data_IF_465692288404
#
_entry.id   IF_465692288404
#
_cell.length_a   1.000
_cell.length_b   1.000
_cell.length_c   1.000
_cell.angle_alpha   90.00
_cell.angle_beta   90.00
_cell.angle_gamma   90.00
#
_symmetry.space_group_name_H-M   'P 1'
#
loop_
_entity.id
_entity.type
_entity.pdbx_description
1 polymer ?
#
# COMPACT_ATOMS: atom_id res chain seq x y z
N UNK A 1 -9.90 13.03 7.68
CA UNK A 1 -9.38 12.79 6.81
C UNK A 1 -8.25 12.32 6.80
N UNK A 2 -7.63 11.03 6.24
CA UNK A 2 -6.44 10.70 6.53
C UNK A 2 -5.04 11.49 6.39
N UNK A 3 -4.40 11.59 7.00
CA UNK A 3 -2.92 11.64 6.94
C UNK A 3 -2.27 10.96 5.94
N UNK A 4 -2.50 10.77 4.99
CA UNK A 4 -1.78 10.28 4.13
C UNK A 4 -2.21 8.38 4.03
N UNK A 5 -1.32 7.78 3.20
CA UNK A 5 -1.35 6.25 3.11
C UNK A 5 -0.46 5.60 2.14
N UNK A 6 0.14 4.67 2.73
CA UNK A 6 1.30 4.53 2.57
C UNK A 6 1.50 2.64 2.72
N UNK A 7 2.28 2.57 1.58
CA UNK A 7 2.51 0.91 1.68
C UNK A 7 4.08 0.65 1.55
N UNK A 8 4.40 0.21 2.61
CA UNK A 8 5.64 -0.26 2.83
C UNK A 8 6.22 -1.48 2.68
N UNK A 9 6.89 -1.68 1.67
CA UNK A 9 7.48 -3.11 0.50
C UNK A 9 8.88 -2.94 0.59
N UNK A 10 9.58 -4.10 0.33
CA UNK A 10 11.09 -4.46 0.25
C UNK A 10 11.59 -3.42 -0.44
N UNK A 11 11.27 -2.75 -2.29
CA UNK A 11 11.85 -1.47 -2.52
C UNK A 11 11.61 -0.51 -1.94
N UNK A 12 11.23 -0.27 -1.30
CA UNK A 12 10.57 1.03 -0.05
C UNK A 12 8.94 1.11 0.42
N UNK A 13 8.67 2.43 0.60
CA UNK A 13 7.39 3.24 1.01
C UNK A 13 6.96 3.66 -0.39
N UNK A 14 5.69 3.60 -0.42
CA UNK A 14 4.89 3.90 -1.90
C UNK A 14 3.49 4.99 -1.20
N UNK A 15 3.68 5.86 -1.70
CA UNK A 15 2.12 6.31 -1.64
C UNK A 15 1.39 6.18 -1.64
N UNK A 16 -0.02 5.69 -1.96
CA UNK A 16 -1.18 5.27 -2.50
C UNK A 16 -2.21 6.83 -2.22
N UNK A 17 -2.23 7.50 -0.97
CA UNK A 17 -3.09 8.90 -1.04
C UNK A 17 -2.89 9.27 -0.37
N UNK A 18 -2.76 10.56 -0.72
CA UNK A 18 -2.22 12.20 0.33
C UNK A 18 -3.75 13.23 0.11
N UNK A 19 -3.08 14.00 0.61
CA UNK A 19 -4.12 15.33 0.81
C UNK A 19 -4.73 15.82 -0.48
N UNK A 20 -3.88 15.98 -1.43
CA UNK A 20 -4.14 16.51 -2.79
C UNK A 20 -4.13 15.37 -3.68
N UNK A 21 -3.95 14.36 -3.56
CA UNK A 21 -4.19 13.27 -4.70
C UNK A 21 -4.20 11.66 -4.21
N UNK A 22 -5.00 10.97 -4.92
CA UNK A 22 -5.70 9.64 -4.64
C UNK A 22 -5.04 8.58 -6.25
N UNK A 23 -4.46 7.65 -5.91
CA UNK A 23 -4.25 6.50 -6.69
C UNK A 23 -5.79 6.40 -7.35
N UNK A 24 -5.63 6.34 -8.52
CA UNK A 24 -7.20 5.75 -9.31
C UNK A 24 -7.14 4.48 -8.98
N UNK A 25 -8.71 4.02 -8.89
CA UNK A 25 -8.43 2.48 -8.30
C UNK A 25 -8.98 2.26 -7.20
N UNK A 26 -8.62 3.19 -6.08
CA UNK A 26 -8.73 3.25 -4.75
C UNK A 26 -9.68 2.37 -4.15
N UNK A 27 -10.69 2.55 -4.57
CA UNK A 27 -12.00 1.69 -4.64
C UNK A 27 -11.83 -0.04 -4.66
N UNK A 28 -11.25 -0.53 -5.18
CA UNK A 28 -10.50 -1.57 -5.42
C UNK A 28 -9.46 -2.31 -4.10
N UNK A 29 -8.91 -1.01 -3.12
CA UNK A 29 -7.89 -1.85 -1.85
C UNK A 29 -8.92 -2.36 -1.27
N UNK A 30 -8.82 -3.45 -0.84
CA UNK A 30 -9.15 -4.19 0.49
C UNK A 30 -9.56 -3.03 1.71
N UNK A 31 -10.22 -3.36 2.83
CA UNK A 31 -10.64 -2.65 3.87
C UNK A 31 -9.89 -2.82 5.12
N UNK A 32 -8.80 -1.65 4.97
CA UNK A 32 -7.63 -1.62 5.71
C UNK A 32 -7.82 -0.91 7.26
N UNK A 33 -7.53 -1.39 8.20
CA UNK A 33 -7.53 -0.28 9.57
C UNK A 33 -5.99 0.30 9.45
N UNK A 34 -6.09 1.31 9.54
CA UNK A 34 -4.60 2.47 9.76
C UNK A 34 -3.94 1.68 10.76
N UNK A 35 -2.84 1.43 10.59
CA UNK A 35 -1.72 0.98 11.70
C UNK A 35 -1.66 -0.82 11.71
N UNK A 36 -2.40 -1.15 11.33
CA UNK A 36 -2.07 -2.71 11.51
C UNK A 36 -2.91 -3.35 10.29
N UNK A 37 -2.58 -3.60 9.14
CA UNK A 37 -2.72 -4.42 7.72
C UNK A 37 -1.50 -4.49 7.31
N UNK A 38 -1.53 -6.30 6.87
CA UNK A 38 -0.67 -6.35 6.00
C UNK A 38 -1.54 -7.00 4.96
N UNK A 39 -1.24 -6.92 3.35
CA UNK A 39 -1.44 -7.39 2.65
C UNK A 39 -1.05 -7.51 1.27
N UNK A 40 -1.43 -7.67 0.31
CA UNK A 40 -0.72 -7.94 -1.35
C UNK A 40 -1.17 -7.12 -2.09
N UNK A 41 -1.10 -6.06 -2.82
CA UNK A 41 -1.41 -5.08 -3.49
C UNK A 41 -1.08 -5.65 -5.26
N UNK A 42 -2.25 -5.31 -5.91
CA UNK A 42 -2.27 -5.52 -7.42
C UNK A 42 -2.03 -3.70 -7.52
N UNK A 43 -0.92 -3.14 -8.37
CA UNK A 43 -0.93 -1.44 -8.47
C UNK A 43 -0.02 -1.15 -10.29
N UNK A 44 -0.32 0.16 -10.69
CA UNK A 44 1.09 0.32 -11.33
C UNK A 44 1.12 1.23 -10.91
N UNK A 45 2.65 1.80 -10.91
CA UNK A 45 3.54 2.31 -9.83
C UNK A 45 4.07 3.37 -10.67
N UNK A 46 4.49 4.79 -9.80
CA UNK A 46 5.72 5.33 -10.84
C UNK A 46 6.86 5.38 -9.89
N UNK A 47 7.80 4.55 -10.15
CA UNK A 47 9.02 4.14 -9.15
C UNK A 47 10.00 4.97 -9.46
N UNK A 48 9.80 6.41 -10.02
CA UNK A 48 10.61 7.78 -9.76
C UNK A 48 10.35 8.43 -8.88
N UNK A 49 8.97 8.50 -8.65
CA UNK A 49 8.43 9.15 -7.45
C UNK A 49 8.37 8.49 -6.22
N UNK A 50 8.27 6.94 -6.37
CA UNK A 50 7.43 5.94 -5.36
C UNK A 50 5.91 6.40 -4.89
N UNK A 51 5.25 6.06 -6.18
CA UNK A 51 3.43 6.49 -6.26
C UNK A 51 3.10 5.73 -6.69
N UNK A 52 2.43 5.30 -6.07
CA UNK A 52 0.97 4.18 -6.51
C UNK A 52 0.17 4.98 -7.95
N UNK A 53 0.33 4.91 -8.90
CA UNK A 53 -0.70 5.59 -9.73
C UNK A 53 -1.75 4.92 -9.88
N UNK A 54 -1.78 3.66 -10.43
CA UNK A 54 -3.14 2.97 -9.85
C UNK A 54 -3.68 1.97 -9.04
N UNK A 55 -4.98 1.45 -8.29
CA UNK A 55 -4.87 0.39 -7.47
C UNK A 55 -6.11 -0.66 -8.41
N UNK A 56 -5.44 -1.89 -8.95
CA UNK A 56 -5.94 -2.70 -9.42
C UNK A 56 -7.11 -4.13 -8.67
N UNK A 57 -6.63 -3.74 -7.58
CA UNK A 57 -7.08 -4.71 -6.60
C UNK A 57 -5.78 -5.36 -5.61
N UNK A 58 -6.36 -5.99 -4.00
CA UNK A 58 -5.64 -6.45 -3.32
C UNK A 58 -6.66 -7.17 -2.16
N UNK A 59 -5.69 -8.41 -1.92
CA UNK A 59 -5.69 -9.14 -0.76
C UNK A 59 -5.22 -8.70 0.57
N UNK A 60 -6.11 -8.29 1.61
CA UNK A 60 -5.70 -8.40 3.20
C UNK A 60 -4.41 -9.96 3.50
N UNK A 61 -3.84 -10.03 3.91
CA UNK A 61 -3.19 -11.41 4.80
C UNK A 61 -2.60 -11.03 6.38
N UNK A 62 -2.86 -12.04 7.33
CA UNK A 62 -2.33 -11.86 8.44
C UNK A 62 -1.09 -11.09 9.05
N UNK A 63 -0.97 -10.05 9.81
CA UNK A 63 0.27 -9.11 9.89
C UNK A 63 1.12 -10.01 10.56
N UNK A 64 1.16 -11.42 11.12
CA UNK A 64 1.94 -11.98 10.96
C UNK A 64 2.70 -13.01 9.80
N UNK A 65 2.04 -12.77 8.87
CA UNK A 65 2.89 -12.81 7.66
C UNK A 65 3.54 -11.73 6.91
N UNK A 66 3.37 -10.49 6.82
CA UNK A 66 3.88 -9.42 6.71
C UNK A 66 5.37 -9.35 7.35
N UNK A 67 5.43 -9.81 9.38
CA UNK A 67 6.24 -10.02 10.09
C UNK A 67 7.43 -10.77 9.91
N UNK A 68 6.66 -12.05 9.40
CA UNK A 68 7.88 -12.84 9.01
C UNK A 68 8.26 -13.18 7.41
N UNK A 69 8.30 -12.04 6.93
CA UNK A 69 8.80 -11.95 5.31
C UNK A 69 9.74 -10.87 5.70
N UNK A 70 10.98 -12.01 5.70
CA UNK A 70 12.07 -10.96 6.03
C UNK A 70 12.37 -10.21 4.21
N UNK A 71 11.82 -9.97 3.52
CA UNK A 71 12.08 -9.14 2.27
C UNK A 71 11.53 -7.98 2.86
N UNK A 72 10.46 -7.63 3.50
CA UNK A 72 10.10 -6.44 4.22
C UNK A 72 11.02 -5.96 4.57
N UNK A 73 11.86 -4.43 4.86
CA UNK A 73 11.96 -3.51 5.52
C UNK A 73 11.35 -2.93 6.93
N UNK A 74 11.34 -3.99 7.93
CA UNK A 74 10.59 -3.53 8.92
C UNK A 74 10.81 -1.96 8.92
#
# INVERSE_FOLDING_TARGET
>A
MPSSLTLSDRDGTWTIASIDQQADGFAHMPDTRKGDACGCLSVETDQATMHITKVLGGRLKPVSACRRDKNLKQ
#
